data_IF_504552936912
#
_entry.id   IF_504552936912
#
_cell.length_a   1.000
_cell.length_b   1.000
_cell.length_c   1.000
_cell.angle_alpha   90.00
_cell.angle_beta   90.00
_cell.angle_gamma   90.00
#
_symmetry.space_group_name_H-M   'P 1'
#
loop_
_entity.id
_entity.type
_entity.pdbx_description
1 polymer ?
#
# COMPACT_ATOMS: atom_id res chain seq x y z
N UNK A 1 20.02 -52.88 -9.31
CA UNK A 1 20.94 -51.77 -8.69
C UNK A 1 20.36 -50.69 -9.51
N UNK A 2 20.22 -49.54 -8.60
CA UNK A 2 19.78 -48.86 -9.63
C UNK A 2 20.78 -47.50 -10.27
N UNK A 3 20.32 -46.79 -11.39
CA UNK A 3 20.78 -45.60 -11.93
C UNK A 3 21.25 -44.44 -11.00
N UNK A 4 22.71 -43.90 -10.69
CA UNK A 4 22.61 -42.52 -10.05
C UNK A 4 21.64 -41.44 -10.74
N UNK A 5 21.34 -40.79 -9.52
CA UNK A 5 20.47 -38.92 -10.52
C UNK A 5 21.68 -38.49 -10.02
N UNK A 6 21.97 -37.75 -11.07
CA UNK A 6 23.19 -36.58 -10.77
C UNK A 6 22.22 -35.22 -10.24
N UNK A 7 22.26 -35.04 -9.10
CA UNK A 7 21.89 -33.62 -8.29
C UNK A 7 22.27 -32.67 -9.29
N UNK A 8 21.42 -32.17 -10.69
CA UNK A 8 20.87 -31.34 -11.02
C UNK A 8 21.46 -29.44 -9.70
N UNK A 9 22.59 -29.27 -9.63
CA UNK A 9 22.77 -27.75 -8.60
C UNK A 9 21.87 -26.88 -9.63
N UNK A 10 20.89 -26.41 -8.96
CA UNK A 10 20.20 -25.47 -9.18
C UNK A 10 21.10 -24.16 -9.62
N UNK A 11 21.32 -23.16 -10.68
CA UNK A 11 21.84 -22.84 -11.11
C UNK A 11 21.26 -21.36 -10.50
N UNK A 12 22.36 -20.52 -10.15
CA UNK A 12 22.06 -19.15 -9.36
C UNK A 12 21.53 -18.33 -10.68
N UNK A 13 20.36 -18.04 -10.80
CA UNK A 13 20.40 -17.10 -12.21
C UNK A 13 20.75 -15.74 -11.48
N UNK A 14 22.14 -15.47 -12.31
CA UNK A 14 22.46 -14.03 -11.48
C UNK A 14 21.22 -12.94 -11.57
N UNK A 15 21.03 -12.34 -10.30
CA UNK A 15 19.99 -11.04 -10.66
C UNK A 15 20.51 -10.11 -11.13
N UNK A 16 19.90 -9.70 -12.44
CA UNK A 16 19.70 -8.49 -13.10
C UNK A 16 19.62 -6.87 -11.79
N UNK A 17 20.60 -6.31 -12.57
CA UNK A 17 21.14 -4.91 -11.73
C UNK A 17 19.94 -4.58 -11.37
N UNK A 18 19.39 -4.14 -10.28
CA UNK A 18 18.25 -4.11 -9.42
C UNK A 18 17.90 -2.16 -9.31
N UNK A 19 19.09 -1.70 -11.04
CA UNK A 19 19.11 -0.60 -10.63
C UNK A 19 18.05 0.28 -11.79
N UNK A 20 16.92 -0.21 -12.50
CA UNK A 20 16.00 -0.45 -13.06
C UNK A 20 14.61 -0.54 -12.72
N UNK A 21 14.42 -0.08 -11.56
CA UNK A 21 12.97 0.06 -11.24
C UNK A 21 11.72 -0.04 -12.27
N UNK A 22 10.19 -0.49 -11.97
CA UNK A 22 9.73 -0.77 -12.35
C UNK A 22 8.28 -0.54 -12.09
N UNK A 23 7.40 0.45 -11.92
CA UNK A 23 6.58 0.83 -11.07
C UNK A 23 5.25 0.36 -11.95
N UNK A 24 3.71 0.20 -11.20
CA UNK A 24 2.62 0.26 -11.68
C UNK A 24 1.66 1.17 -10.77
N UNK A 25 0.79 1.82 -10.85
CA UNK A 25 -0.63 1.85 -10.05
C UNK A 25 -2.06 1.43 -10.13
N UNK A 26 -2.61 2.10 -8.80
CA UNK A 26 -3.91 1.26 -8.87
C UNK A 26 -4.76 2.60 -8.46
N UNK A 27 -5.80 2.96 -9.47
CA UNK A 27 -6.51 4.56 -9.30
C UNK A 27 -8.12 3.65 -8.44
N UNK A 28 -8.08 4.35 -7.84
CA UNK A 28 -10.14 3.89 -7.04
C UNK A 28 -10.55 5.32 -7.29
N UNK A 29 -11.53 5.42 -7.21
CA UNK A 29 -12.54 6.17 -7.36
C UNK A 29 -14.21 5.84 -7.88
N UNK A 30 -14.76 6.75 -7.95
CA UNK A 30 -16.51 6.82 -7.93
C UNK A 30 -16.13 7.15 -8.92
N UNK A 31 -17.40 6.47 -9.92
CA UNK A 31 -17.73 7.38 -10.69
C UNK A 31 -19.76 7.18 -10.77
N UNK A 32 -19.76 8.68 -10.79
CA UNK A 32 -21.65 8.71 -11.21
C UNK A 32 -22.17 8.87 -12.68
N UNK A 33 -23.08 8.22 -12.97
CA UNK A 33 -24.22 8.20 -13.92
C UNK A 33 -25.80 7.99 -13.48
N UNK A 34 -26.88 8.17 -14.43
CA UNK A 34 -28.06 8.28 -14.00
C UNK A 34 -28.39 6.95 -14.70
N UNK A 35 -29.28 6.26 -14.20
CA UNK A 35 -30.18 5.11 -14.21
C UNK A 35 -31.14 5.73 -15.75
N UNK A 36 -31.20 4.72 -16.38
CA UNK A 36 -31.51 4.84 -17.81
C UNK A 36 -32.99 5.77 -18.06
N UNK A 37 -33.39 5.11 -16.92
CA UNK A 37 -35.15 5.91 -17.05
C UNK A 37 -35.27 7.18 -16.07
N UNK A 38 -34.19 7.40 -15.73
CA UNK A 38 -34.00 8.99 -14.79
C UNK A 38 -33.80 9.97 -15.43
N UNK A 39 -34.11 10.88 -15.35
CA UNK A 39 -33.55 12.18 -15.86
C UNK A 39 -32.57 12.78 -15.06
N UNK A 40 -31.35 13.00 -16.09
CA UNK A 40 -30.40 13.37 -15.56
C UNK A 40 -30.20 15.08 -14.41
N UNK A 41 -29.84 14.49 -13.15
CA UNK A 41 -29.82 15.60 -12.75
C UNK A 41 -29.34 16.77 -12.73
N UNK A 42 -28.07 17.10 -13.83
CA UNK A 42 -27.51 17.91 -13.94
C UNK A 42 -27.38 18.08 -15.40
N UNK A 43 -28.42 17.52 -16.14
CA UNK A 43 -27.92 17.59 -17.92
C UNK A 43 -27.11 18.57 -18.21
N UNK A 44 -26.78 19.63 -17.76
CA UNK A 44 -25.31 20.62 -18.48
C UNK A 44 -24.10 20.19 -17.90
N UNK A 45 -23.74 19.63 -17.20
CA UNK A 45 -22.47 18.90 -16.22
C UNK A 45 -21.71 19.04 -17.48
N UNK A 46 -20.57 20.12 -17.64
CA UNK A 46 -19.63 20.05 -18.13
C UNK A 46 -18.77 18.81 -18.90
N UNK A 47 -18.33 17.85 -17.76
CA UNK A 47 -17.40 16.64 -17.67
C UNK A 47 -18.53 15.18 -18.14
N UNK A 48 -19.60 15.48 -18.48
CA UNK A 48 -20.37 14.56 -19.42
C UNK A 48 -20.71 14.64 -20.56
N UNK A 49 -19.09 14.78 -21.73
CA UNK A 49 -19.21 15.19 -22.72
C UNK A 49 -20.33 14.42 -24.04
N UNK A 50 -20.98 13.12 -23.89
CA UNK A 50 -21.73 12.62 -25.39
C UNK A 50 -23.66 12.00 -23.78
N UNK A 51 -22.91 12.49 -23.05
CA UNK A 51 -24.24 12.34 -21.77
C UNK A 51 -24.86 10.86 -21.99
N UNK A 52 -24.30 10.14 -22.30
CA UNK A 52 -24.19 8.44 -21.95
C UNK A 52 -24.15 7.88 -20.80
N UNK A 53 -25.87 7.21 -20.44
CA UNK A 53 -25.96 6.72 -19.30
C UNK A 53 -25.70 5.55 -19.53
N UNK A 54 -24.24 4.85 -18.38
CA UNK A 54 -23.98 3.65 -18.35
C UNK A 54 -25.16 2.95 -17.35
N UNK A 55 -25.56 1.74 -17.86
CA UNK A 55 -26.49 1.20 -17.20
C UNK A 55 -25.43 -0.08 -15.96
N UNK A 56 -24.23 -0.45 -16.19
CA UNK A 56 -24.05 -0.90 -15.17
C UNK A 56 -22.18 -0.93 -15.39
N UNK A 57 -21.57 -1.28 -14.61
CA UNK A 57 -20.35 -0.99 -14.38
C UNK A 57 -19.25 -1.68 -15.27
N UNK A 58 -19.71 -2.44 -16.17
CA UNK A 58 -19.31 -3.48 -17.00
C UNK A 58 -19.04 -2.15 -17.96
N UNK A 59 -19.97 -1.46 -18.37
CA UNK A 59 -20.66 -0.70 -19.39
C UNK A 59 -19.70 0.40 -19.63
N UNK A 60 -19.13 0.99 -18.14
CA UNK A 60 -18.92 1.75 -18.04
C UNK A 60 -17.22 1.81 -18.15
N UNK A 61 -16.93 0.41 -17.85
CA UNK A 61 -15.10 -0.03 -18.13
C UNK A 61 -14.88 -0.07 -19.77
N UNK A 62 -16.14 -0.74 -19.98
CA UNK A 62 -15.90 -0.62 -21.52
C UNK A 62 -16.08 0.65 -22.50
N UNK A 63 -16.78 1.30 -22.09
CA UNK A 63 -16.87 2.83 -22.62
C UNK A 63 -15.72 3.70 -22.39
N UNK A 64 -15.11 3.96 -20.97
CA UNK A 64 -13.83 4.19 -20.90
C UNK A 64 -12.68 4.04 -21.37
N UNK A 65 -12.49 2.14 -21.78
CA UNK A 65 -11.93 1.54 -22.08
C UNK A 65 -11.60 1.82 -23.32
N UNK A 66 -12.75 2.06 -24.75
CA UNK A 66 -12.52 2.37 -25.57
C UNK A 66 -11.84 4.25 -25.85
N UNK A 67 -12.38 5.04 -25.28
CA UNK A 67 -11.51 6.46 -24.90
C UNK A 67 -10.25 6.60 -24.89
N UNK A 68 -9.55 5.25 -23.78
CA UNK A 68 -8.36 5.26 -23.96
C UNK A 68 -7.66 4.46 -25.08
N UNK A 69 -8.11 3.86 -26.25
CA UNK A 69 -7.88 3.03 -26.69
C UNK A 69 -7.67 3.80 -27.93
N UNK A 70 -8.64 5.08 -28.06
CA UNK A 70 -8.85 6.12 -28.86
C UNK A 70 -7.76 7.07 -28.89
N UNK A 71 -7.27 7.25 -27.39
CA UNK A 71 -5.88 7.59 -27.33
C UNK A 71 -4.61 7.16 -27.15
N UNK A 72 -4.72 6.01 -27.92
CA UNK A 72 -3.07 4.58 -27.92
C UNK A 72 -2.96 3.93 -26.66
N UNK A 73 -3.95 4.08 -25.85
CA UNK A 73 -3.58 3.08 -24.34
C UNK A 73 -4.39 1.91 -24.51
N UNK A 74 -3.62 0.93 -24.55
CA UNK A 74 -4.03 -0.68 -24.44
C UNK A 74 -4.52 -0.86 -23.04
N UNK A 75 -5.86 -1.85 -23.34
CA UNK A 75 -7.34 -1.52 -21.81
C UNK A 75 -7.56 -3.18 -22.25
N UNK A 76 -7.38 -3.82 -21.19
CA UNK A 76 -8.25 -5.18 -20.89
C UNK A 76 -9.33 -4.74 -19.68
N UNK A 77 -10.45 -5.11 -20.06
CA UNK A 77 -11.32 -5.34 -18.73
C UNK A 77 -11.74 -6.66 -18.28
N UNK A 78 -11.87 -6.47 -16.80
CA UNK A 78 -12.35 -7.71 -16.35
C UNK A 78 -14.05 -7.61 -15.98
N UNK A 79 -14.63 -8.28 -16.34
CA UNK A 79 -16.18 -8.41 -15.91
C UNK A 79 -16.67 -9.01 -14.96
N UNK A 80 -17.43 -8.11 -14.43
CA UNK A 80 -17.67 -8.38 -12.83
C UNK A 80 -18.37 -9.74 -12.81
N UNK A 81 -18.39 -10.95 -12.06
CA UNK A 81 -18.74 -12.07 -12.07
C UNK A 81 -18.40 -13.15 -12.47
N UNK A 82 -17.54 -13.02 -13.79
CA UNK A 82 -17.46 -13.72 -14.28
C UNK A 82 -15.76 -14.04 -14.47
N UNK A 83 -14.72 -15.49 -13.43
CA UNK A 83 -13.68 -15.99 -13.52
C UNK A 83 -12.78 -15.83 -15.33
N UNK A 84 -13.65 -16.46 -16.05
CA UNK A 84 -12.80 -16.79 -17.33
C UNK A 84 -12.84 -15.64 -18.29
N UNK A 85 -13.04 -14.16 -17.56
CA UNK A 85 -12.73 -12.96 -18.34
C UNK A 85 -11.21 -12.46 -17.57
N UNK A 86 -10.55 -12.92 -16.46
CA UNK A 86 -9.43 -12.36 -15.86
C UNK A 86 -8.35 -12.12 -16.93
N UNK A 87 -7.51 -11.31 -16.76
CA UNK A 87 -6.72 -10.73 -18.24
C UNK A 87 -5.68 -11.74 -17.91
N UNK A 88 -5.31 -12.38 -19.24
CA UNK A 88 -3.82 -13.26 -18.93
C UNK A 88 -2.85 -12.64 -18.68
N UNK A 89 -2.07 -12.98 -17.98
CA UNK A 89 -0.49 -12.64 -17.86
C UNK A 89 0.38 -11.46 -18.89
N UNK A 90 0.01 -12.15 -19.72
CA UNK A 90 0.49 -10.81 -21.06
C UNK A 90 -0.32 -9.76 -20.99
N UNK A 91 -1.31 -9.89 -20.83
CA UNK A 91 -2.55 -8.69 -21.02
C UNK A 91 -1.80 -7.85 -19.82
N UNK A 92 -1.78 -8.42 -18.36
CA UNK A 92 -1.49 -7.74 -17.33
C UNK A 92 0.54 -7.21 -17.42
N UNK A 93 0.90 -7.25 -18.03
CA UNK A 93 2.10 -7.16 -18.69
C UNK A 93 2.11 -5.88 -19.63
N UNK A 94 0.97 -5.58 -20.09
CA UNK A 94 1.18 -4.69 -21.48
C UNK A 94 0.03 -3.87 -21.15
N UNK A 95 -0.64 -4.04 -20.44
CA UNK A 95 -2.58 -3.46 -20.69
C UNK A 95 -2.95 -2.64 -19.33
N UNK A 96 -3.88 -1.36 -19.35
CA UNK A 96 -3.96 -1.20 -18.23
C UNK A 96 -5.50 -1.82 -18.28
N UNK A 97 -6.02 -2.20 -16.93
CA UNK A 97 -6.80 -2.97 -16.28
C UNK A 97 -8.30 -2.32 -15.66
N UNK A 98 -8.98 -2.72 -16.10
CA UNK A 98 -10.38 -1.87 -15.65
C UNK A 98 -10.63 -3.36 -14.78
N UNK A 99 -12.11 -3.05 -13.40
CA UNK A 99 -11.90 -3.78 -12.72
C UNK A 99 -13.23 -2.75 -11.70
N UNK A 100 -14.02 -3.89 -11.54
CA UNK A 100 -14.58 -3.28 -10.12
C UNK A 100 -13.92 -3.21 -8.95
N UNK A 101 -14.16 -2.29 -7.74
CA UNK A 101 -13.95 -2.14 -6.36
C UNK A 101 -15.09 -1.93 -5.56
N UNK A 102 -15.16 -3.36 -4.87
CA UNK A 102 -16.29 -3.15 -3.86
C UNK A 102 -15.77 -2.75 -2.55
N UNK A 103 -14.41 -2.19 -2.42
CA UNK A 103 -14.08 -1.83 -0.99
C UNK A 103 -14.12 -0.38 -1.13
N UNK A 104 -14.58 0.21 -2.52
CA UNK A 104 -14.84 1.42 -3.04
C UNK A 104 -16.55 1.76 -2.93
N UNK A 105 -16.72 2.70 -2.03
CA UNK A 105 -18.22 3.04 -1.57
C UNK A 105 -18.64 4.32 -1.21
N UNK A 106 -19.32 5.05 -1.97
CA UNK A 106 -19.98 6.38 -2.34
C UNK A 106 -19.81 6.74 -0.27
N UNK A 107 -20.58 5.76 0.13
CA UNK A 107 -20.99 6.33 1.58
C UNK A 107 -22.25 6.87 1.82
N UNK A 108 -22.13 8.32 1.22
CA UNK A 108 -23.03 9.01 1.22
C UNK A 108 -23.26 9.26 -0.84
N UNK A 109 -24.83 9.41 -1.17
CA UNK A 109 -24.92 10.06 -2.15
C UNK A 109 -25.13 11.15 -3.00
N UNK A 110 -24.30 11.65 -4.03
CA UNK A 110 -24.56 13.34 -4.41
C UNK A 110 -25.59 13.54 -4.74
N UNK A 111 -26.81 12.59 -5.13
CA UNK A 111 -28.20 12.95 -5.31
C UNK A 111 -29.22 11.20 -5.39
N UNK A 112 -29.69 11.70 -5.14
CA UNK A 112 -30.85 10.11 -5.17
C UNK A 112 -30.34 9.74 -6.64
N UNK A 113 -30.85 10.30 -7.71
CA UNK A 113 -30.72 9.87 -8.93
C UNK A 113 -29.71 9.30 -9.69
N UNK A 114 -28.66 9.56 -9.21
CA UNK A 114 -27.47 9.05 -9.12
C UNK A 114 -27.09 7.57 -8.09
N UNK A 115 -26.64 6.91 -9.59
CA UNK A 115 -26.00 5.53 -9.22
C UNK A 115 -24.47 5.59 -8.89
N UNK A 116 -24.06 5.75 -8.57
CA UNK A 116 -22.52 5.41 -8.31
C UNK A 116 -21.81 4.49 -8.38
N UNK A 117 -20.68 3.67 -9.21
CA UNK A 117 -19.86 2.52 -8.89
C UNK A 117 -18.38 2.69 -8.66
N UNK A 118 -18.20 1.86 -7.82
CA UNK A 118 -16.99 1.59 -7.30
C UNK A 118 -15.98 1.04 -8.10
N UNK A 119 -15.26 2.00 -8.77
CA UNK A 119 -14.10 1.73 -10.28
C UNK A 119 -12.39 1.57 -9.68
N UNK A 120 -12.20 0.71 -9.97
CA UNK A 120 -10.38 0.49 -9.73
C UNK A 120 -9.47 0.47 -11.31
N UNK A 121 -8.85 0.98 -11.65
CA UNK A 121 -8.18 1.32 -13.46
C UNK A 121 -6.29 0.95 -12.27
N UNK A 122 -5.96 -0.27 -12.91
CA UNK A 122 -4.34 -0.65 -12.62
C UNK A 122 -3.54 -0.25 -14.05
N UNK A 123 -2.97 0.28 -13.94
CA UNK A 123 -1.57 0.18 -15.10
C UNK A 123 -1.33 -1.07 -14.81
N UNK A 124 -0.51 -1.43 -16.26
CA UNK A 124 0.34 -2.09 -15.95
C UNK A 124 1.93 -1.67 -16.23
N UNK A 125 3.24 -2.61 -15.06
CA UNK A 125 4.27 -2.32 -14.79
C UNK A 125 5.18 -1.64 -15.95
N UNK A 126 5.59 -0.21 -15.66
CA UNK A 126 6.24 0.81 -16.46
C UNK A 126 7.78 1.08 -16.17
N UNK A 127 8.81 1.10 -16.68
CA UNK A 127 10.22 1.73 -16.77
C UNK A 127 9.45 3.40 -15.94
N UNK A 128 10.35 3.34 -14.78
CA UNK A 128 10.47 5.26 -14.55
C UNK A 128 11.08 5.96 -15.15
N UNK A 129 10.45 6.13 -16.44
CA UNK A 129 11.10 7.86 -17.26
C UNK A 129 10.00 8.39 -17.18
N UNK A 130 10.27 8.99 -18.26
CA UNK A 130 9.21 10.51 -19.00
C UNK A 130 8.21 9.87 -19.32
N UNK A 131 7.90 9.13 -20.66
CA UNK A 131 7.19 8.92 -21.21
C UNK A 131 5.84 7.78 -20.52
N UNK A 132 5.91 6.88 -19.35
CA UNK A 132 5.63 6.05 -18.68
C UNK A 132 4.82 7.24 -17.45
N UNK A 133 5.12 8.44 -17.37
CA UNK A 133 4.76 9.17 -16.19
C UNK A 133 3.73 10.24 -16.47
N UNK A 134 3.68 10.43 -18.29
CA UNK A 134 2.89 11.14 -18.89
C UNK A 134 1.56 10.27 -19.41
N UNK A 135 1.65 9.37 -19.28
CA UNK A 135 0.42 8.43 -18.97
C UNK A 135 -0.53 8.49 -18.11
N UNK A 136 -0.38 9.19 -16.70
CA UNK A 136 -0.87 9.26 -15.87
C UNK A 136 -1.75 10.67 -15.97
N UNK A 137 -1.46 11.81 -16.17
CA UNK A 137 -2.74 12.61 -16.67
C UNK A 137 -3.07 12.22 -18.07
N UNK A 138 -2.87 11.52 -19.19
CA UNK A 138 -3.95 11.32 -19.87
C UNK A 138 -4.85 10.65 -19.32
N UNK A 139 -4.75 9.40 -18.85
CA UNK A 139 -5.88 8.56 -17.91
C UNK A 139 -6.65 9.67 -17.36
N UNK A 140 -6.16 10.22 -16.65
CA UNK A 140 -7.10 11.10 -15.73
C UNK A 140 -7.63 12.21 -16.37
N UNK A 141 -7.03 12.81 -17.41
CA UNK A 141 -8.27 13.82 -18.22
C UNK A 141 -9.03 13.19 -18.82
N UNK A 142 -9.23 11.64 -18.87
CA UNK A 142 -10.09 10.47 -19.71
C UNK A 142 -11.19 10.53 -18.91
N UNK A 143 -10.80 10.61 -17.67
CA UNK A 143 -11.79 10.34 -16.73
C UNK A 143 -12.49 12.03 -16.49
N UNK A 144 -11.81 12.55 -15.97
CA UNK A 144 -12.33 14.09 -15.37
C UNK A 144 -13.17 14.63 -16.28
N UNK A 145 -12.96 14.39 -18.02
CA UNK A 145 -13.29 15.22 -18.52
C UNK A 145 -14.77 14.74 -19.53
N UNK A 146 -14.56 13.20 -19.37
CA UNK A 146 -15.75 12.73 -19.74
C UNK A 146 -16.70 11.74 -18.45
N UNK A 147 -16.17 11.69 -17.86
CA UNK A 147 -17.19 11.20 -16.67
C UNK A 147 -17.80 12.01 -15.25
N UNK A 148 -18.37 11.97 -14.27
CA UNK A 148 -18.69 12.06 -13.24
C UNK A 148 -17.84 11.51 -12.27
N UNK A 149 -16.60 11.81 -12.10
CA UNK A 149 -15.53 10.87 -11.21
C UNK A 149 -15.47 11.87 -9.90
N UNK A 150 -15.48 11.03 -9.16
CA UNK A 150 -14.44 11.63 -7.80
C UNK A 150 -14.45 10.67 -6.40
N UNK A 151 -13.47 11.05 -5.81
CA UNK A 151 -12.81 10.23 -4.77
C UNK A 151 -13.56 10.47 -3.09
N UNK A 152 -13.53 9.32 -2.18
CA UNK A 152 -13.83 9.71 -0.89
C UNK A 152 -12.85 9.17 0.24
N UNK A 153 -12.90 9.10 1.10
CA UNK A 153 -12.39 8.40 2.53
C UNK A 153 -12.33 6.56 2.18
N UNK A 154 -12.74 6.02 1.30
CA UNK A 154 -12.63 4.57 0.64
C UNK A 154 -11.95 4.58 -0.62
N UNK A 155 -12.05 5.52 -0.97
CA UNK A 155 -10.66 5.23 -2.44
C UNK A 155 -9.22 5.46 -1.93
N UNK A 156 -8.24 4.68 -2.46
CA UNK A 156 -7.09 4.59 -2.29
C UNK A 156 -6.41 5.26 -3.64
N UNK A 157 -5.01 5.27 -3.69
CA UNK A 157 -4.13 5.73 -4.80
C UNK A 157 -2.90 4.46 -4.57
N UNK A 158 -2.72 3.70 -4.84
CA UNK A 158 -1.49 2.39 -4.97
C UNK A 158 -0.44 2.80 -5.93
N UNK A 159 0.89 2.48 -5.41
CA UNK A 159 1.96 2.73 -6.12
C UNK A 159 2.38 1.04 -5.77
N UNK A 160 2.42 0.65 -6.65
CA UNK A 160 4.00 -1.22 -6.75
C UNK A 160 4.89 -0.65 -7.59
N UNK A 161 6.17 -1.17 -6.45
CA UNK A 161 7.15 -0.68 -6.98
C UNK A 161 8.06 -2.01 -7.18
N UNK A 162 8.52 -2.63 -8.24
CA UNK A 162 9.55 -3.69 -8.34
C UNK A 162 10.69 -3.77 -9.43
N UNK A 163 10.91 -4.35 -9.75
CA UNK A 163 12.25 -4.72 -10.21
C UNK A 163 12.18 -5.90 -10.91
N UNK A 164 11.55 -5.23 -12.43
CA UNK A 164 10.92 -6.37 -13.71
C UNK A 164 9.86 -6.79 -13.13
N UNK A 165 10.11 -8.07 -13.49
CA UNK A 165 9.47 -9.32 -13.14
C UNK A 165 11.00 -10.35 -12.43
N UNK A 166 11.71 -9.98 -11.68
CA UNK A 166 13.29 -10.44 -10.60
C UNK A 166 12.59 -10.14 -9.48
N UNK A 167 11.64 -9.20 -8.68
CA UNK A 167 11.83 -9.24 -7.39
C UNK A 167 13.32 -8.54 -7.15
N UNK A 168 13.59 -8.70 -5.27
CA UNK A 168 14.04 -8.10 -4.84
C UNK A 168 15.19 -9.36 -4.14
N UNK A 169 16.55 -8.99 -4.19
CA UNK A 169 17.22 -9.31 -3.48
C UNK A 169 16.83 -9.52 -1.83
N UNK A 170 17.46 -10.54 -0.95
CA UNK A 170 17.18 -10.46 0.45
C UNK A 170 17.81 -9.02 1.08
N UNK A 171 19.00 -8.65 0.79
CA UNK A 171 19.87 -7.76 1.50
C UNK A 171 18.64 -6.30 0.94
N UNK A 172 18.31 -5.98 -0.06
CA UNK A 172 17.78 -4.85 -0.53
C UNK A 172 16.50 -5.34 0.07
N UNK A 173 15.51 -6.43 0.04
CA UNK A 173 14.10 -6.26 0.64
C UNK A 173 14.16 -5.90 2.08
N UNK A 174 15.40 -6.22 2.48
CA UNK A 174 15.41 -5.98 4.40
C UNK A 174 15.65 -4.33 4.32
N UNK A 175 16.88 -4.30 3.73
CA UNK A 175 17.58 -2.33 3.97
C UNK A 175 16.03 -1.60 3.25
N UNK A 176 15.08 -1.83 2.16
CA UNK A 176 13.79 -1.36 2.15
C UNK A 176 12.53 -1.44 3.26
N UNK A 177 12.28 -2.21 4.18
CA UNK A 177 11.72 -2.70 5.28
C UNK A 177 12.17 -2.00 6.15
N UNK A 178 13.40 -1.42 6.52
CA UNK A 178 14.40 -1.34 7.46
C UNK A 178 14.23 0.51 7.52
N UNK A 179 14.23 1.05 6.04
CA UNK A 179 14.04 2.40 5.94
C UNK A 179 13.06 2.59 6.03
N UNK A 180 11.51 2.00 5.43
CA UNK A 180 10.74 2.56 5.46
C UNK A 180 10.11 2.47 7.25
N UNK A 181 10.65 1.67 7.82
CA UNK A 181 10.15 1.33 9.25
C UNK A 181 10.57 2.55 10.05
N UNK A 182 12.01 2.59 9.60
CA UNK A 182 12.79 3.77 10.31
C UNK A 182 11.84 5.47 10.22
N UNK A 183 11.51 5.34 8.74
CA UNK A 183 10.79 6.65 8.66
C UNK A 183 9.52 6.63 8.26
N UNK A 184 8.73 5.84 8.74
CA UNK A 184 7.22 5.47 8.81
C UNK A 184 6.32 6.81 9.12
N UNK A 185 7.02 7.70 10.06
CA UNK A 185 6.60 8.42 11.11
C UNK A 185 6.14 9.92 10.41
N UNK A 186 7.75 9.91 9.17
CA UNK A 186 7.88 10.91 8.20
C UNK A 186 7.14 11.03 6.85
N UNK A 187 6.66 9.76 6.86
CA UNK A 187 6.19 8.95 5.40
C UNK A 187 4.57 10.07 5.77
N UNK A 188 4.22 9.16 6.91
CA UNK A 188 2.65 9.22 7.36
C UNK A 188 2.20 10.83 7.11
N UNK A 189 3.14 12.23 7.46
CA UNK A 189 3.20 13.10 7.47
C UNK A 189 3.06 13.72 5.84
N UNK A 190 3.34 13.03 4.83
CA UNK A 190 3.24 13.18 3.52
C UNK A 190 1.68 12.87 3.29
N UNK A 191 0.66 12.73 3.87
CA UNK A 191 -0.26 12.15 3.24
C UNK A 191 -1.80 12.55 4.14
N UNK A 192 -2.60 12.78 4.22
CA UNK A 192 -4.20 13.34 4.73
C UNK A 192 -4.02 12.74 6.53
N UNK A 193 -4.63 13.60 7.03
CA UNK A 193 -4.45 12.83 8.31
C UNK A 193 -5.72 11.88 8.21
N UNK A 194 -6.71 12.02 7.54
CA UNK A 194 -8.11 11.13 7.85
C UNK A 194 -7.84 9.93 7.23
N UNK A 195 -6.73 9.73 5.92
CA UNK A 195 -6.22 8.51 5.79
C UNK A 195 -5.24 7.53 6.60
N UNK A 196 -4.87 7.98 7.74
CA UNK A 196 -3.43 7.46 8.93
C UNK A 196 -4.07 7.46 9.92
N UNK A 197 -4.78 8.39 10.24
CA UNK A 197 -5.79 8.27 11.54
C UNK A 197 -7.17 8.02 11.72
N UNK A 198 -8.23 8.09 10.87
CA UNK A 198 -9.56 7.76 11.00
C UNK A 198 -9.96 6.37 10.09
N UNK A 199 -9.28 6.52 8.81
CA UNK A 199 -9.47 5.53 7.92
C UNK A 199 -8.05 3.95 7.59
N UNK A 200 -7.63 4.40 8.71
CA UNK A 200 -6.26 3.69 7.89
C UNK A 200 -6.78 2.11 7.58
N UNK A 201 -7.80 1.27 8.27
CA UNK A 201 -8.03 0.14 7.97
C UNK A 201 -7.63 -1.04 6.81
N UNK A 202 -7.36 0.02 6.05
CA UNK A 202 -6.83 -0.23 4.75
C UNK A 202 -5.12 -0.22 4.36
N UNK A 203 -4.41 1.14 5.17
CA UNK A 203 -3.43 1.39 5.45
C UNK A 203 -2.65 1.56 6.78
N UNK A 204 -2.86 0.23 7.62
CA UNK A 204 -2.09 -0.13 8.91
C UNK A 204 -0.56 0.83 9.19
N UNK A 205 -0.19 0.86 10.26
CA UNK A 205 1.60 0.73 10.46
C UNK A 205 2.21 -0.18 10.16
N UNK A 206 3.74 -0.47 10.63
CA UNK A 206 4.09 -1.40 10.61
C UNK A 206 3.80 -1.64 12.01
N UNK A 207 3.55 -1.57 13.33
CA UNK A 207 2.96 -2.32 14.32
C UNK A 207 1.70 -2.88 14.31
N UNK A 208 0.81 -3.27 13.16
CA UNK A 208 -0.01 -4.10 12.96
C UNK A 208 0.81 -5.60 12.17
N UNK A 209 1.90 -5.46 11.96
CA UNK A 209 2.78 -6.49 11.18
C UNK A 209 2.91 -7.68 12.45
N UNK A 210 2.90 -9.00 12.17
CA UNK A 210 2.83 -10.37 12.91
C UNK A 210 3.93 -10.02 14.31
N UNK A 211 5.03 -9.48 13.87
CA UNK A 211 6.34 -9.74 14.82
C UNK A 211 5.86 -8.39 15.86
N UNK A 212 5.17 -6.93 15.15
CA UNK A 212 4.68 -6.51 16.23
C UNK A 212 3.41 -6.86 17.25
N UNK A 213 2.61 -7.46 16.48
CA UNK A 213 1.37 -8.02 17.37
C UNK A 213 1.52 -9.13 18.08
N UNK A 214 3.02 -9.74 17.70
CA UNK A 214 3.35 -10.81 19.09
C UNK A 214 4.23 -10.25 20.48
N UNK A 215 4.95 -9.05 19.80
CA UNK A 215 5.87 -8.51 20.96
C UNK A 215 5.17 -6.76 20.62
N UNK A 216 4.03 -6.67 21.52
CA UNK A 216 3.47 -5.45 21.24
C UNK A 216 3.77 -4.29 22.12
N UNK A 217 5.53 -4.85 22.80
CA UNK A 217 5.76 -3.47 24.00
C UNK A 217 7.18 -3.35 23.47
N UNK A 218 7.19 -3.73 22.44
CA UNK A 218 8.86 -3.69 21.29
C UNK A 218 8.74 -2.17 21.52
N UNK A 219 10.12 -1.37 21.70
CA UNK A 219 10.45 0.20 21.34
C UNK A 219 10.96 -0.01 19.69
N UNK A 220 10.81 0.93 19.33
CA UNK A 220 11.09 0.83 17.74
C UNK A 220 12.77 0.85 17.30
N UNK A 221 13.73 1.19 18.29
CA UNK A 221 15.05 0.66 18.28
C UNK A 221 15.09 -1.09 18.28
N UNK A 222 14.64 -1.57 19.12
CA UNK A 222 14.65 -3.15 19.60
C UNK A 222 13.86 -3.37 18.04
N UNK A 223 12.49 -2.96 17.20
CA UNK A 223 12.28 -3.43 16.53
C UNK A 223 13.03 -3.10 15.20
N UNK A 224 13.57 -1.99 14.96
CA UNK A 224 14.93 -1.85 13.88
C UNK A 224 15.76 -3.13 14.02
N UNK A 225 16.21 -3.51 14.99
CA UNK A 225 17.28 -4.41 15.18
C UNK A 225 16.97 -5.45 15.10
N UNK A 226 15.76 -5.62 15.38
CA UNK A 226 14.71 -7.63 14.77
C UNK A 226 14.87 -7.42 13.42
N UNK A 227 14.32 -6.07 12.46
CA UNK A 227 14.31 -6.26 11.21
C UNK A 227 16.49 -6.45 10.86
N UNK A 228 16.85 -6.23 11.55
CA UNK A 228 18.72 -6.08 11.08
C UNK A 228 19.09 -7.19 11.47
N UNK A 229 18.25 -7.74 12.01
CA UNK A 229 18.80 -9.43 12.87
C UNK A 229 18.81 -10.24 11.53
N UNK A 230 18.46 -10.11 10.89
CA UNK A 230 18.18 -11.02 9.33
C UNK A 230 19.38 -11.05 8.67
N UNK A 231 20.34 -11.26 9.02
CA UNK A 231 21.83 -11.26 7.97
C UNK A 231 21.60 -12.38 6.50
N UNK A 232 20.98 -13.94 7.12
CA UNK A 232 20.86 -14.96 6.39
C UNK A 232 19.65 -14.80 5.18
N UNK A 233 19.64 -15.30 4.03
CA UNK A 233 18.99 -15.17 3.35
C UNK A 233 18.02 -16.61 3.30
N UNK A 234 18.56 -17.71 4.10
CA UNK A 234 18.02 -18.59 4.58
C UNK A 234 16.72 -18.33 5.58
N UNK A 235 16.86 -16.80 5.99
CA UNK A 235 15.53 -16.51 6.83
C UNK A 235 14.62 -15.47 6.29
N UNK A 236 14.85 -15.47 5.03
CA UNK A 236 13.57 -14.80 3.91
C UNK A 236 12.25 -15.16 4.14
N UNK A 237 12.08 -16.59 4.78
CA UNK A 237 10.39 -16.48 4.79
C UNK A 237 10.37 -16.06 6.35
N UNK A 238 10.78 -16.00 6.90
CA UNK A 238 10.86 -15.78 8.39
C UNK A 238 10.30 -14.09 8.82
N UNK A 239 11.19 -13.49 7.91
CA UNK A 239 11.42 -11.80 8.19
C UNK A 239 10.35 -11.70 6.98
N UNK A 240 10.30 -12.52 5.86
CA UNK A 240 8.45 -11.98 4.88
C UNK A 240 6.99 -12.01 6.23
N UNK A 241 7.14 -13.05 7.08
CA UNK A 241 6.27 -13.74 7.80
C UNK A 241 5.77 -12.47 9.30
N UNK A 242 7.14 -12.01 9.55
CA UNK A 242 7.27 -11.05 10.60
C UNK A 242 6.65 -9.55 10.30
N UNK A 243 7.17 -9.36 8.89
CA UNK A 243 6.77 -8.30 8.79
C UNK A 243 5.34 -7.84 7.65
N UNK A 244 5.19 -9.57 7.50
CA UNK A 244 3.46 -9.33 7.31
C UNK A 244 2.28 -8.86 7.77
N UNK A 245 1.11 -8.52 7.37
CA UNK A 245 0.03 -8.47 8.36
C UNK A 245 -0.13 -9.73 8.16
N UNK A 246 -1.03 -10.45 9.53
CA UNK A 246 -1.44 -11.25 10.01
C UNK A 246 -2.94 -11.40 9.05
N UNK A 247 -3.79 -12.67 9.34
CA UNK A 247 -5.22 -12.87 8.65
C UNK A 247 -5.76 -11.70 8.49
N UNK A 248 -6.68 -11.11 7.27
CA UNK A 248 -7.53 -10.16 7.61
C UNK A 248 -6.45 -8.63 8.19
N UNK A 249 -5.62 -8.55 7.75
CA UNK A 249 -4.60 -7.63 8.28
C UNK A 249 -4.14 -6.83 6.85
N UNK A 250 -4.19 -5.28 6.65
CA UNK A 250 -4.02 -4.49 5.19
C UNK A 250 -2.57 -3.07 6.04
N UNK A 251 -1.50 -3.35 5.46
CA UNK A 251 -0.48 -2.60 6.33
C UNK A 251 -0.52 -1.51 5.34
N UNK A 252 0.20 -0.56 5.50
CA UNK A 252 0.42 0.97 4.32
C UNK A 252 1.42 0.48 3.66
N UNK A 253 2.86 -0.60 4.17
CA UNK A 253 3.21 -0.96 2.73
C UNK A 253 3.59 -2.46 2.95
N UNK A 254 2.43 -3.05 1.65
CA UNK A 254 2.29 -3.84 1.60
C UNK A 254 2.93 -4.97 0.93
N UNK A 255 3.37 -5.82 1.83
CA UNK A 255 4.78 -7.37 1.18
C UNK A 255 4.45 -8.39 0.74
N UNK A 256 3.16 -8.37 0.80
CA UNK A 256 2.42 -9.90 0.04
C UNK A 256 3.30 -10.51 -1.27
N UNK A 257 3.04 -9.76 -2.29
CA UNK A 257 3.95 -10.02 -3.22
C UNK A 257 5.04 -10.29 -3.51
N UNK A 258 5.84 -10.03 -2.46
CA UNK A 258 7.13 -10.41 -2.07
C UNK A 258 7.29 -11.81 -1.83
N UNK A 259 6.11 -12.55 -1.67
CA UNK A 259 6.87 -13.97 -0.74
C UNK A 259 7.44 -15.12 -2.11
N UNK A 260 8.42 -15.82 -1.35
CA UNK A 260 8.95 -16.74 -1.59
C UNK A 260 8.47 -18.27 -1.96
N UNK A 261 8.17 -18.87 -2.51
CA UNK A 261 8.28 -18.91 -3.96
C UNK A 261 7.15 -17.61 -4.65
N UNK A 262 7.73 -16.94 -5.94
CA UNK A 262 6.54 -15.74 -6.42
C UNK A 262 4.97 -16.65 -6.63
N UNK A 263 4.10 -16.33 -5.90
CA UNK A 263 2.99 -16.93 -6.38
C UNK A 263 1.76 -16.54 -7.18
N UNK A 264 2.91 -14.73 -7.99
CA UNK A 264 2.36 -14.12 -9.01
C UNK A 264 3.28 -13.41 -9.72
N UNK A 265 2.59 -12.94 -11.16
CA UNK A 265 3.98 -12.05 -11.67
C UNK A 265 4.07 -10.85 -10.88
N UNK A 266 2.88 -10.30 -10.51
CA UNK A 266 3.13 -9.02 -8.94
C UNK A 266 4.01 -9.70 -8.10
N UNK A 267 5.35 -8.81 -8.23
CA UNK A 267 6.94 -9.26 -7.51
C UNK A 267 7.26 -7.83 -6.82
N UNK A 268 6.49 -6.67 -6.25
CA UNK A 268 6.60 -5.73 -6.07
C UNK A 268 5.99 -5.22 -4.49
N UNK A 269 6.66 -4.51 -3.89
CA UNK A 269 6.46 -3.65 -2.77
C UNK A 269 4.86 -2.89 -3.31
N UNK A 270 3.97 -2.94 -2.62
CA UNK A 270 2.80 -2.11 -2.93
C UNK A 270 2.96 -0.85 -1.82
N UNK A 271 2.51 0.36 -2.10
CA UNK A 271 2.52 1.41 -1.21
C UNK A 271 0.65 1.90 -1.39
N UNK A 272 0.20 1.65 0.52
CA UNK A 272 -1.27 2.09 -0.07
C UNK A 272 -1.55 3.23 1.08
N UNK A 273 -0.35 3.92 1.50
CA UNK A 273 -0.44 4.86 2.23
C UNK A 273 -1.40 6.22 1.67
N UNK A 274 -1.27 6.37 0.45
CA UNK A 274 -1.90 7.75 -0.36
C UNK A 274 -3.54 7.83 -0.32
N UNK A 275 -4.29 8.37 -0.19
CA UNK A 275 -5.89 8.61 -0.16
C UNK A 275 -5.95 8.65 -1.63
N UNK A 276 -7.17 8.15 -2.08
CA UNK A 276 -7.32 8.36 -3.51
C UNK A 276 -7.66 9.85 -3.75
N UNK A 277 -6.96 10.02 -5.38
CA UNK A 277 -6.71 11.61 -6.15
C UNK A 277 -7.26 11.03 -7.17
N UNK A 278 -7.82 12.47 -7.74
CA UNK A 278 -7.50 12.74 -8.97
C UNK A 278 -6.71 14.28 -9.39
N UNK A 279 -5.56 14.40 -8.74
CA UNK A 279 -5.06 15.59 -9.05
C UNK A 279 -3.67 14.70 -9.98
N UNK A 280 -3.50 14.96 -11.20
CA UNK A 280 -2.29 14.35 -11.37
C UNK A 280 -0.50 14.70 -10.66
N UNK A 281 -0.73 15.85 -10.30
CA UNK A 281 0.74 16.77 -9.89
C UNK A 281 1.37 15.97 -8.06
N UNK A 282 0.22 15.63 -7.90
CA UNK A 282 -0.07 15.07 -6.53
C UNK A 282 0.17 13.12 -6.44
N UNK A 283 -0.55 12.70 -7.67
CA UNK A 283 0.43 11.64 -8.19
C UNK A 283 1.42 11.41 -8.24
N UNK A 284 2.03 11.94 -9.28
CA UNK A 284 3.73 11.98 -9.60
C UNK A 284 4.21 12.46 -8.93
N UNK A 285 4.32 13.31 -7.63
CA UNK A 285 5.11 13.54 -6.60
C UNK A 285 5.26 12.08 -5.82
N UNK A 286 3.75 11.46 -5.65
CA UNK A 286 3.54 10.07 -5.08
C UNK A 286 4.88 9.34 -5.00
N UNK A 287 4.23 8.96 -6.51
CA UNK A 287 5.00 7.46 -7.39
C UNK A 287 6.64 8.26 -7.49
N UNK A 288 7.05 9.14 -7.25
CA UNK A 288 8.27 9.59 -7.24
C UNK A 288 9.04 9.08 -5.95
N UNK A 289 8.31 10.04 -5.22
CA UNK A 289 8.75 9.03 -3.76
C UNK A 289 8.83 7.63 -3.49
N UNK A 290 7.77 6.92 -3.54
CA UNK A 290 7.29 5.78 -3.75
C UNK A 290 9.12 5.04 -4.45
N UNK A 291 9.22 5.33 -5.81
CA UNK A 291 10.47 4.93 -6.64
C UNK A 291 11.71 5.18 -5.99
N UNK A 292 12.00 6.69 -5.45
CA UNK A 292 13.03 6.64 -4.97
C UNK A 292 13.23 5.79 -3.25
N UNK A 293 12.29 5.90 -2.78
CA UNK A 293 12.96 5.17 -1.60
C UNK A 293 12.98 3.78 -1.55
N UNK A 294 12.47 3.29 -2.83
CA UNK A 294 13.60 1.60 -3.41
C UNK A 294 14.46 2.13 -4.02
N UNK A 295 14.60 2.73 -4.59
CA UNK A 295 16.12 2.86 -5.38
C UNK A 295 17.10 3.18 -4.55
N UNK A 296 16.69 4.02 -3.27
CA UNK A 296 17.97 3.87 -2.56
C UNK A 296 17.91 2.91 -1.95
N UNK A 297 16.99 1.69 -1.41
CA UNK A 297 17.23 0.44 -0.30
C UNK A 297 18.27 -0.04 -1.72
N UNK A 298 18.11 -0.29 -3.23
CA UNK A 298 19.06 -1.13 -3.81
C UNK A 298 20.45 -0.35 -4.23
N UNK A 299 20.54 0.82 -4.10
CA UNK A 299 21.38 1.41 -4.18
C UNK A 299 22.66 1.65 -2.79
N UNK A 300 22.03 0.86 -1.82
CA UNK A 300 23.19 0.80 -0.86
C UNK A 300 24.72 -0.14 -1.12
N UNK A 301 25.59 0.56 -0.86
CA UNK A 301 26.69 -0.04 -1.01
C UNK A 301 27.64 -0.62 0.04
N UNK A 302 27.33 0.19 1.47
CA UNK A 302 27.54 0.22 2.82
C UNK A 302 26.52 0.26 3.88
N UNK A 303 26.38 -1.54 4.26
CA UNK A 303 24.82 -1.48 5.29
C UNK A 303 25.22 -0.80 6.44
N UNK A 304 26.88 -1.28 6.51
CA UNK A 304 27.10 -0.80 8.30
C UNK A 304 26.88 1.00 8.02
N UNK A 305 27.15 1.41 7.86
CA UNK A 305 27.21 2.95 7.73
C UNK A 305 25.63 3.42 7.82
N UNK A 306 24.77 2.54 6.71
CA UNK A 306 23.11 2.43 6.58
C UNK A 306 22.46 2.34 8.17
N UNK A 307 23.45 1.02 8.76
CA UNK A 307 22.29 0.52 9.73
C UNK A 307 22.29 1.44 10.75
N UNK A 308 24.03 1.87 10.97
CA UNK A 308 24.44 3.11 12.36
C UNK A 308 23.17 4.63 11.69
N UNK A 309 22.62 5.15 10.47
CA UNK A 309 22.00 5.74 10.45
C UNK A 309 20.83 5.56 10.46
N UNK A 310 20.25 4.27 10.15
CA UNK A 310 18.87 3.89 10.61
C UNK A 310 18.61 3.93 12.19
N UNK A 311 19.22 3.73 13.08
CA UNK A 311 19.33 2.98 14.25
C UNK A 311 19.81 4.61 15.17
N UNK A 312 20.20 5.70 14.42
CA UNK A 312 19.85 6.67 14.77
C UNK A 312 18.74 8.07 14.97
N UNK A 313 18.63 7.92 13.65
CA UNK A 313 17.53 8.24 13.47
C UNK A 313 16.18 7.50 13.91
N UNK A 314 15.61 6.24 14.30
CA UNK A 314 14.50 5.73 14.24
C UNK A 314 14.04 6.20 15.99
N UNK A 315 14.96 7.25 16.77
CA UNK A 315 14.28 7.07 17.91
C UNK A 315 14.35 8.38 18.05
N UNK A 316 14.70 9.26 17.09
CA UNK A 316 14.96 10.99 17.24
C UNK A 316 12.78 11.11 17.23
N UNK A 317 13.20 12.28 17.51
CA UNK A 317 11.73 12.94 17.70
C UNK A 317 11.71 13.63 16.25
N UNK A 318 10.06 13.65 15.67
CA UNK A 318 9.46 14.16 14.62
C UNK A 318 9.28 15.56 14.89
N UNK A 319 9.46 16.25 13.79
CA UNK A 319 9.03 17.82 13.56
C UNK A 319 10.14 18.53 12.89
N UNK A 320 10.62 19.76 13.42
CA UNK A 320 11.32 20.74 12.31
C UNK A 320 12.39 21.28 13.09
N UNK A 321 12.38 21.11 14.63
CA UNK A 321 13.70 21.37 14.99
C UNK A 321 15.29 21.05 14.62
N UNK A 322 16.27 21.14 15.13
CA UNK A 322 17.33 21.22 14.38
C UNK A 322 17.82 19.68 15.06
N UNK A 323 17.62 18.98 16.18
CA UNK A 323 17.34 17.53 16.49
C UNK A 323 16.69 16.62 15.93
N UNK A 324 15.18 17.03 15.25
CA UNK A 324 14.35 16.45 15.20
C UNK A 324 14.60 15.73 13.68
N UNK A 325 14.46 14.67 13.35
CA UNK A 325 14.36 13.85 11.99
C UNK A 325 13.23 14.57 11.15
N UNK A 326 13.45 15.41 10.38
CA UNK A 326 12.34 16.19 9.59
C UNK A 326 11.81 14.91 8.82
N UNK A 327 10.70 15.17 7.95
CA UNK A 327 10.17 14.66 6.54
C UNK A 327 10.88 15.60 5.50
N UNK A 328 11.18 17.11 5.73
CA UNK A 328 12.21 17.44 4.76
C UNK A 328 13.92 17.00 4.74
N UNK A 329 14.27 17.08 5.72
CA UNK A 329 15.72 15.97 5.75
C UNK A 329 15.55 14.29 5.47
N UNK A 330 14.63 13.52 5.16
CA UNK A 330 14.57 12.28 5.45
C UNK A 330 14.32 12.42 3.37
N UNK A 331 13.13 13.71 3.07
CA UNK A 331 13.02 13.61 1.17
C UNK A 331 14.53 14.13 0.88
N UNK A 332 15.44 14.86 1.31
CA UNK A 332 16.40 15.64 0.85
C UNK A 332 17.87 14.04 0.78
N UNK A 333 17.35 13.33 2.19
CA UNK A 333 18.43 12.01 1.95
C UNK A 333 17.73 10.79 0.81
N UNK A 334 17.27 11.21 0.69
CA UNK A 334 16.33 10.62 -1.04
C UNK A 334 17.08 10.92 -2.10
N UNK A 335 17.41 12.33 -1.80
CA UNK A 335 17.72 13.21 -3.04
C UNK A 335 16.72 13.53 -3.74
N UNK A 336 15.52 13.64 -3.09
CA UNK A 336 14.24 14.12 -3.83
C UNK A 336 13.78 16.50 -3.32
N UNK A 337 14.73 17.02 -3.49
CA UNK A 337 14.40 18.55 -3.52
C UNK A 337 12.95 18.70 -3.74
N UNK A 338 12.70 18.44 -4.54
CA UNK A 338 11.35 18.77 -5.25
C UNK A 338 10.16 18.42 -4.23
N UNK A 339 10.30 17.41 -3.86
CA UNK A 339 9.26 16.13 -3.23
C UNK A 339 9.23 16.80 -1.28
N UNK A 340 10.32 17.59 -1.20
CA UNK A 340 10.90 17.82 0.03
C UNK A 340 10.20 19.30 0.24
N UNK A 341 9.95 19.93 -0.28
CA UNK A 341 9.55 21.19 -0.75
C UNK A 341 7.88 20.68 -0.78
N UNK A 342 7.75 20.16 -2.06
CA UNK A 342 5.58 20.03 -2.14
C UNK A 342 4.90 19.36 -0.55
N UNK A 343 6.23 18.62 0.04
CA UNK A 343 5.51 18.00 1.29
C UNK A 343 6.00 18.66 2.46
N UNK A 344 7.09 19.49 2.35
CA UNK A 344 7.60 20.20 3.83
C UNK A 344 7.08 21.35 3.68
N UNK A 345 6.87 22.19 2.66
CA UNK A 345 6.87 23.73 2.75
C UNK A 345 5.31 23.73 3.74
N UNK A 346 4.06 22.56 3.46
CA UNK A 346 2.50 22.56 4.54
C UNK A 346 3.11 22.83 5.67
N UNK A 347 3.76 21.29 5.95
CA UNK A 347 4.58 20.97 7.76
C UNK A 347 4.88 22.62 8.59
N UNK A 348 5.70 23.28 7.91
CA UNK A 348 6.46 24.37 8.05
C UNK A 348 5.74 25.40 8.34
N UNK A 349 4.91 25.66 7.18
CA UNK A 349 3.83 26.84 7.84
C UNK A 349 2.69 26.79 8.59
N UNK A 350 2.60 25.34 8.77
CA UNK A 350 1.94 25.43 10.26
C UNK A 350 2.46 24.34 11.25
N UNK A 351 3.37 25.28 12.37
CA UNK A 351 4.21 24.17 13.35
C UNK A 351 3.44 23.46 13.91
N UNK A 352 1.70 24.78 14.80
CA UNK A 352 0.81 23.82 15.52
C UNK A 352 0.05 23.32 14.92
N UNK A 353 -0.54 23.12 14.02
CA UNK A 353 -1.14 22.20 13.27
C UNK A 353 -0.06 20.50 13.02
N UNK A 354 1.11 20.90 12.46
CA UNK A 354 2.08 19.78 12.89
C UNK A 354 2.35 19.05 14.31
N UNK A 355 2.59 19.97 15.47
CA UNK A 355 2.56 19.41 16.75
C UNK A 355 1.78 18.77 17.06
N UNK A 356 -0.01 19.58 16.46
CA UNK A 356 -0.90 18.84 16.92
C UNK A 356 -1.41 17.01 16.26
N UNK A 357 -0.91 17.28 14.90
CA UNK A 357 -1.03 16.04 14.01
C UNK A 357 0.35 14.80 14.64
N UNK A 358 1.52 15.27 14.57
CA UNK A 358 2.31 14.51 15.58
C UNK A 358 1.85 13.35 17.04
N UNK A 359 1.22 14.48 17.37
CA UNK A 359 0.14 14.12 19.10
C UNK A 359 -0.94 13.15 18.67
N UNK A 360 -1.69 13.26 17.82
CA UNK A 360 -3.26 12.12 17.47
C UNK A 360 -2.28 11.09 16.74
N UNK A 361 -1.20 10.83 15.61
CA UNK A 361 -0.55 9.49 15.63
C UNK A 361 0.38 9.18 16.54
N UNK A 362 0.74 9.31 17.78
CA UNK A 362 1.39 8.88 18.57
C UNK A 362 0.14 8.67 19.65
N UNK A 363 -1.14 8.82 19.91
CA UNK A 363 -1.82 8.57 20.18
C UNK A 363 -2.60 7.16 19.17
N UNK A 364 -2.84 7.19 18.08
CA UNK A 364 -3.30 6.10 17.74
C UNK A 364 -2.47 4.97 17.41
N UNK A 365 -0.98 5.10 17.70
CA UNK A 365 -0.17 3.76 17.90
C UNK A 365 0.06 3.57 19.24
N UNK A 366 -0.04 4.25 20.15
CA UNK A 366 -0.82 3.79 22.00
C UNK A 366 -1.95 2.81 21.79
N UNK A 367 -2.72 3.69 21.32
CA UNK A 367 -3.97 2.89 21.17
C UNK A 367 -3.61 1.60 20.59
N UNK A 368 -3.36 0.93 19.35
CA UNK A 368 -3.23 -0.08 18.59
C UNK A 368 -2.09 -1.15 19.56
N UNK A 369 -0.99 -0.22 20.01
CA UNK A 369 -0.88 -0.92 21.22
C UNK A 369 -0.88 -1.43 22.44
N UNK A 370 -1.97 -0.98 23.14
CA UNK A 370 -2.76 -1.38 23.90
C UNK A 370 -3.64 -2.28 23.24
N UNK A 371 -4.47 -2.09 22.33
CA UNK A 371 -5.52 -3.37 21.79
C UNK A 371 -4.19 -4.18 21.27
N UNK A 372 -3.52 -4.65 20.85
CA UNK A 372 -2.56 -6.02 20.75
C UNK A 372 -2.04 -6.62 21.83
N UNK A 373 -1.73 -5.58 23.22
CA UNK A 373 -1.54 -6.51 23.91
C UNK A 373 -2.59 -6.96 24.80
N UNK A 374 -4.17 -6.11 24.79
CA UNK A 374 -5.46 -7.09 25.29
C UNK A 374 -6.07 -8.11 24.72
N UNK A 375 -5.58 -7.96 23.10
CA UNK A 375 -5.66 -9.48 22.46
C UNK A 375 -4.88 -10.91 22.42
N UNK A 376 -3.61 -9.98 22.48
CA UNK A 376 -2.38 -11.30 23.05
C UNK A 376 -2.87 -12.17 24.22
N UNK A 377 -3.13 -11.35 25.82
CA UNK A 377 -3.44 -11.28 26.95
C UNK A 377 -4.44 -12.59 27.06
N UNK A 378 -5.85 -12.20 25.82
CA UNK A 378 -6.81 -13.20 25.36
C UNK A 378 -6.63 -14.29 25.12
N UNK A 379 -5.84 -13.80 24.28
CA UNK A 379 -5.57 -15.47 23.47
C UNK A 379 -4.40 -16.52 24.28
N UNK A 380 -3.73 -15.88 25.05
CA UNK A 380 -2.58 -17.03 26.43
C UNK A 380 -3.63 -17.54 27.59
N UNK A 381 -4.51 -16.65 27.80
CA UNK A 381 -5.78 -17.16 28.19
C UNK A 381 -6.51 -18.62 28.10
N UNK A 382 -7.11 -17.76 26.95
CA UNK A 382 -7.77 -18.75 25.97
C UNK A 382 -6.93 -20.63 25.54
N UNK A 383 -5.71 -19.97 25.49
CA UNK A 383 -4.70 -21.33 25.18
C UNK A 383 -4.63 -22.18 26.62
N UNK A 384 -4.18 -20.97 27.39
CA UNK A 384 -4.12 -22.11 28.96
C UNK A 384 -5.62 -22.67 29.40
N UNK A 385 -6.66 -21.99 29.02
CA UNK A 385 -7.78 -23.00 29.34
C UNK A 385 -7.76 -24.02 28.52
N UNK A 386 -7.59 -24.10 26.95
CA UNK A 386 -7.59 -25.17 26.49
C UNK A 386 -7.21 -26.48 26.28
N UNK A 387 -5.49 -25.77 26.85
CA UNK A 387 -4.43 -27.12 27.59
C UNK A 387 -5.18 -27.59 29.05
N UNK A 388 -5.64 -26.49 29.75
CA UNK A 388 -6.56 -27.22 30.80
C UNK A 388 -7.26 -28.28 30.71
N UNK A 389 -8.25 -28.00 29.67
CA UNK A 389 -9.44 -28.87 29.06
C UNK A 389 -8.65 -29.94 28.71
N UNK A 390 -7.66 -30.26 28.10
CA UNK A 390 -6.87 -31.29 27.42
C UNK A 390 -6.21 -32.48 28.70
N UNK A 391 -5.93 -31.60 29.68
CA UNK A 391 -5.19 -31.92 30.89
C UNK A 391 -5.80 -32.79 31.56
N UNK A 392 -7.04 -32.15 31.47
CA UNK A 392 -8.19 -32.48 32.62
C UNK A 392 -9.70 -32.75 32.49
N UNK A 393 -9.85 -33.71 31.68
CA UNK A 393 -11.09 -34.07 30.97
C UNK A 393 -12.43 -34.51 31.69
N UNK A 394 -11.98 -34.09 32.89
CA UNK A 394 -13.08 -34.67 33.95
C UNK A 394 -13.42 -33.53 34.57
N UNK A 395 -12.36 -32.52 34.93
CA UNK A 395 -13.01 -31.59 35.51
C UNK A 395 -13.84 -30.48 34.60
N UNK A 396 -15.04 -30.88 35.06
CA UNK A 396 -15.93 -30.05 34.39
C UNK A 396 -16.33 -28.53 35.40
N UNK A 397 -15.44 -28.09 35.13
CA UNK A 397 -14.79 -26.40 35.83
C UNK A 397 -16.14 -25.34 35.22
N UNK A 398 -17.40 -25.25 36.01
CA UNK A 398 -18.30 -25.02 36.09
C UNK A 398 -17.43 -23.35 36.05
N UNK A 399 -16.65 -23.00 35.15
CA UNK A 399 -16.56 -21.03 35.45
C UNK A 399 -17.41 -20.51 35.04
N UNK A 400 -18.68 -20.29 35.42
CA UNK A 400 -19.59 -19.17 35.55
C UNK A 400 -18.86 -17.83 35.94
N UNK A 401 -18.92 -17.18 35.49
CA UNK A 401 -18.82 -15.41 35.52
C UNK A 401 -17.16 -15.40 35.43
N UNK A 402 -16.81 -14.52 34.73
CA UNK A 402 -16.97 -12.95 34.99
C UNK A 402 -16.87 -11.86 33.39
N UNK A 403 -18.11 -11.85 32.74
CA UNK A 403 -19.00 -10.93 31.58
C UNK A 403 -19.39 -9.93 33.15
N UNK A 404 -18.40 -8.63 33.32
CA UNK A 404 -19.19 -8.17 34.11
C UNK A 404 -18.32 -6.63 34.19
N UNK A 405 -18.52 -5.48 33.77
CA UNK A 405 -17.93 -4.31 33.04
C UNK A 405 -17.72 -4.08 32.05
#
# INVERSE_FOLDING_TARGET
>A
MSPSSTIESTKEIAVKSETRLTFGIEIEYLLATVHPVHPAPHPKDPREKDGKKLSSIDEANDNIGERLKAKGIPVAVTVWGNADTSPSDAELRTKWQFKSDSSVSPKERIHPNYREFGMEISSPPYYYDQASRELIPVVLETLRNNYLVRVNDSAGFHVHVGNEYDGFSFPVFRNLVAILYTYERQIRLMVSAERVQTSQEYCRSFTWCTFATNVPDVTRLEFLNHILSYQNQDHWKQFWTDMTAGVGGRLAFNLVNLKLPYESEKRTIEFRLHPGTLDPEVMLNWVHFCIKVTEKACLIKDEDELYELLRRDVEKPIGTAGDDCSTVDFLMWLGCPAQAYFYGAPLVSDPEGLKYRIREDEKVEQVSRALAVLTKTRLEERMRRAQHARDFPGDDADFSEVESD
#
